data_IF_950461004772
#
_entry.id   IF_950461004772
#
_cell.length_a   1.000
_cell.length_b   1.000
_cell.length_c   1.000
_cell.angle_alpha   90.00
_cell.angle_beta   90.00
_cell.angle_gamma   90.00
#
_symmetry.space_group_name_H-M   'P 1'
#
loop_
_entity.id
_entity.type
_entity.pdbx_description
1 polymer ?
#
# COMPACT_ATOMS: atom_id res chain seq x y z
N UNK A 1 45.30 23.82 17.16
CA UNK A 1 44.95 23.51 15.92
C UNK A 1 43.44 23.91 15.67
N UNK A 2 43.16 25.33 14.84
CA UNK A 2 41.30 25.61 14.57
C UNK A 2 41.55 25.17 13.09
N UNK A 3 40.72 24.06 12.91
CA UNK A 3 40.56 23.50 11.26
C UNK A 3 39.03 24.54 11.04
N UNK A 4 39.47 25.83 10.17
CA UNK A 4 38.61 27.15 9.61
C UNK A 4 37.98 25.60 8.05
N UNK A 5 36.90 25.72 8.52
CA UNK A 5 35.89 24.60 7.47
C UNK A 5 35.71 25.88 6.20
N UNK A 6 36.09 25.64 4.89
CA UNK A 6 36.04 26.43 3.89
C UNK A 6 34.59 27.09 3.58
N UNK A 7 34.40 27.90 3.62
CA UNK A 7 33.11 28.46 2.89
C UNK A 7 32.25 27.80 1.90
N UNK A 8 33.31 27.54 1.07
CA UNK A 8 32.61 26.95 -0.35
C UNK A 8 32.10 25.51 0.25
N UNK A 9 32.66 25.02 1.32
CA UNK A 9 32.00 23.49 1.56
C UNK A 9 30.86 23.37 2.19
N UNK A 10 30.73 24.45 3.13
CA UNK A 10 29.42 24.83 3.68
C UNK A 10 28.18 25.52 2.73
N UNK A 11 29.02 26.31 1.89
CA UNK A 11 27.20 26.79 0.72
C UNK A 11 27.47 24.86 -0.09
N UNK A 12 28.19 24.30 -0.56
CA UNK A 12 27.36 22.84 -1.30
C UNK A 12 27.06 22.15 -0.29
N UNK A 13 27.58 21.54 0.70
CA UNK A 13 26.38 20.70 1.72
C UNK A 13 25.26 22.20 2.28
N UNK A 14 24.76 23.17 2.04
CA UNK A 14 23.40 23.64 2.09
C UNK A 14 22.68 23.51 1.10
N UNK A 15 23.37 23.35 -0.46
CA UNK A 15 22.90 23.81 -1.53
C UNK A 15 22.15 22.24 -1.99
N UNK A 16 22.92 21.13 -1.22
CA UNK A 16 22.71 19.77 -1.68
C UNK A 16 21.55 19.02 -0.62
N UNK A 17 21.59 19.75 0.83
CA UNK A 17 20.54 19.61 1.68
C UNK A 17 19.36 19.70 1.27
N UNK A 18 19.06 21.10 0.83
CA UNK A 18 17.95 21.72 0.75
C UNK A 18 17.32 21.08 -0.85
N UNK A 19 18.32 20.70 -1.62
CA UNK A 19 17.89 19.62 -3.52
C UNK A 19 17.45 18.39 -2.45
N UNK A 20 17.51 17.79 -1.93
CA UNK A 20 17.41 16.44 -0.75
C UNK A 20 16.24 16.38 -0.22
N UNK A 21 16.38 17.39 0.22
CA UNK A 21 14.85 17.51 1.28
C UNK A 21 13.37 17.94 0.28
N UNK A 22 13.66 18.73 -0.98
CA UNK A 22 12.54 19.06 -1.65
C UNK A 22 11.91 17.52 -2.24
N UNK A 23 13.29 16.85 -2.64
CA UNK A 23 12.42 15.48 -3.57
C UNK A 23 12.30 14.33 -2.48
N UNK A 24 12.48 14.74 -1.14
CA UNK A 24 11.64 13.86 -0.62
C UNK A 24 10.31 14.27 -0.04
N UNK A 25 10.38 15.49 0.16
CA UNK A 25 8.84 16.24 0.51
C UNK A 25 7.81 16.01 -1.24
N UNK A 26 8.74 16.15 -2.24
CA UNK A 26 7.68 15.88 -2.96
C UNK A 26 7.45 14.23 -3.50
N UNK A 27 8.21 13.84 -3.40
CA UNK A 27 7.47 12.14 -3.21
C UNK A 27 7.26 11.34 -1.96
N UNK A 28 6.75 12.64 -0.67
CA UNK A 28 5.88 11.99 0.10
C UNK A 28 4.94 12.70 0.14
N UNK A 29 4.42 13.64 -0.93
CA UNK A 29 3.47 14.64 -1.22
C UNK A 29 2.46 13.45 -2.39
N UNK A 30 3.61 12.89 -3.32
CA UNK A 30 2.92 12.23 -4.50
C UNK A 30 2.40 10.52 -3.92
N UNK A 31 3.02 10.30 -2.69
CA UNK A 31 2.80 9.04 -1.75
C UNK A 31 1.39 9.35 -1.17
N UNK A 32 1.11 10.33 -0.66
CA UNK A 32 0.13 10.55 -0.35
C UNK A 32 -1.06 10.68 -0.54
N UNK A 33 -0.99 11.80 -1.99
CA UNK A 33 -1.87 11.54 -3.00
C UNK A 33 -2.71 10.10 -3.53
N UNK A 34 -1.92 9.44 -4.08
CA UNK A 34 -2.36 7.78 -3.81
C UNK A 34 -2.79 7.07 -2.74
N UNK A 35 -2.83 7.92 -1.47
CA UNK A 35 -3.86 7.16 -0.96
C UNK A 35 -5.06 7.78 0.20
N UNK A 36 -5.33 9.18 -0.76
CA UNK A 36 -6.07 10.20 -0.14
C UNK A 36 -7.25 10.04 -1.77
N UNK A 37 -7.16 9.26 -2.67
CA UNK A 37 -7.73 9.31 -4.11
C UNK A 37 -8.18 8.07 -4.32
N UNK A 38 -9.73 7.83 -5.00
CA UNK A 38 -9.49 6.63 -4.80
C UNK A 38 -9.25 5.94 -6.03
N UNK A 39 -8.53 4.79 -6.03
CA UNK A 39 -7.77 3.92 -6.93
C UNK A 39 -8.85 3.11 -7.74
N UNK A 40 -8.26 1.80 -8.99
CA UNK A 40 -8.80 1.31 -9.79
C UNK A 40 -8.05 -0.15 -9.70
N UNK A 41 -8.89 -0.80 -9.64
CA UNK A 41 -8.98 -2.88 -9.72
C UNK A 41 -8.46 -2.62 -11.19
N UNK A 42 -9.14 -1.69 -11.96
CA UNK A 42 -9.53 -1.92 -13.76
C UNK A 42 -10.70 -2.56 -14.15
N UNK A 43 -11.10 -2.07 -15.49
CA UNK A 43 -12.64 -1.97 -15.56
C UNK A 43 -13.48 -3.52 -16.06
N UNK A 44 -12.44 -4.49 -16.25
CA UNK A 44 -12.62 -5.82 -16.33
C UNK A 44 -12.11 -6.53 -14.69
N UNK A 45 -12.49 -6.10 -13.86
CA UNK A 45 -12.07 -6.80 -12.72
C UNK A 45 -13.72 -7.36 -12.02
N UNK A 46 -13.55 -8.36 -12.02
CA UNK A 46 -14.71 -9.50 -11.24
C UNK A 46 -13.88 -9.77 -9.72
N UNK A 47 -14.80 -9.21 -8.86
CA UNK A 47 -14.84 -10.12 -7.46
C UNK A 47 -14.95 -11.21 -7.28
N UNK A 48 -13.86 -12.37 -7.59
CA UNK A 48 -13.83 -13.79 -7.99
C UNK A 48 -13.26 -14.27 -6.76
N UNK A 49 -14.50 -15.36 -6.22
CA UNK A 49 -13.37 -16.05 -4.80
C UNK A 49 -12.04 -16.85 -4.78
N UNK A 50 -11.47 -16.48 -5.80
CA UNK A 50 -10.38 -17.75 -5.94
C UNK A 50 -9.38 -16.61 -6.20
N UNK A 51 -9.13 -15.34 -5.93
CA UNK A 51 -8.18 -14.89 -5.87
C UNK A 51 -7.44 -14.52 -4.38
N UNK A 52 -7.59 -15.11 -3.69
CA UNK A 52 -6.97 -15.55 -2.25
C UNK A 52 -8.55 -15.23 -1.02
N UNK A 53 -9.84 -15.31 -1.52
CA UNK A 53 -11.17 -14.67 -1.16
C UNK A 53 -11.61 -16.18 -0.13
N UNK A 54 -10.78 -16.76 0.76
CA UNK A 54 -10.62 -17.84 1.16
C UNK A 54 -10.87 -17.50 2.48
N UNK A 55 -11.73 -17.80 3.84
CA UNK A 55 -12.18 -18.00 5.18
C UNK A 55 -10.39 -18.83 5.92
N UNK A 56 -9.14 -18.76 5.89
CA UNK A 56 -8.72 -19.04 6.59
C UNK A 56 -8.68 -19.43 8.13
N UNK A 57 -9.76 -20.29 8.73
CA UNK A 57 -9.63 -19.86 9.97
C UNK A 57 -8.38 -20.05 10.92
N UNK A 58 -8.05 -19.15 11.62
CA UNK A 58 -6.70 -18.93 12.32
C UNK A 58 -6.18 -19.34 13.46
N UNK A 59 -6.58 -20.77 13.45
CA UNK A 59 -6.01 -21.44 14.06
C UNK A 59 -4.55 -22.69 13.78
N UNK A 60 -4.44 -22.79 12.46
CA UNK A 60 -3.18 -23.75 12.01
C UNK A 60 -2.11 -22.93 11.35
N UNK A 61 -2.18 -21.34 10.81
CA UNK A 61 -0.90 -21.28 10.04
C UNK A 61 0.53 -20.51 10.47
N UNK A 62 0.79 -20.95 11.79
CA UNK A 62 1.66 -20.70 12.74
C UNK A 62 3.06 -21.90 11.88
N UNK A 63 2.59 -23.39 11.41
CA UNK A 63 3.94 -24.27 10.55
C UNK A 63 4.65 -23.89 9.18
N UNK A 64 3.50 -23.29 8.58
CA UNK A 64 4.48 -22.98 7.23
C UNK A 64 5.17 -21.59 6.69
N UNK A 65 5.91 -21.07 7.64
CA UNK A 65 6.43 -20.25 7.06
C UNK A 65 7.79 -20.27 7.85
N UNK A 66 8.40 -21.93 8.30
CA UNK A 66 9.18 -22.23 9.24
C UNK A 66 10.09 -22.71 8.04
N UNK A 67 9.45 -23.46 7.33
CA UNK A 67 10.41 -24.65 6.43
C UNK A 67 10.75 -24.21 4.96
N UNK A 68 11.62 -22.87 4.92
CA UNK A 68 11.96 -22.76 4.09
C UNK A 68 13.80 -22.03 4.21
N UNK A 69 14.29 -22.53 5.05
CA UNK A 69 15.71 -21.98 5.57
C UNK A 69 16.02 -23.46 6.14
N UNK A 70 16.44 -24.36 5.51
CA UNK A 70 17.69 -25.19 5.66
C UNK A 70 18.14 -26.10 4.01
N UNK A 71 19.42 -26.45 4.34
CA UNK A 71 19.45 -27.32 2.83
C UNK A 71 20.15 -26.65 1.67
N UNK A 72 21.34 -25.93 1.56
CA UNK A 72 22.22 -26.34 0.42
C UNK A 72 23.32 -27.34 0.90
N UNK A 73 23.64 -28.20 -0.57
CA UNK A 73 24.66 -29.05 -0.33
C UNK A 73 25.42 -28.75 -1.54
N UNK A 74 26.51 -28.57 -1.70
CA UNK A 74 27.91 -28.27 -2.51
C UNK A 74 28.13 -29.82 -2.46
N UNK A 75 28.84 -29.77 -3.90
CA UNK A 75 29.66 -31.41 -4.50
C UNK A 75 30.00 -30.58 -6.14
N UNK A 76 31.67 -30.91 -6.24
CA UNK A 76 32.18 -30.90 -6.99
C UNK A 76 32.61 -31.78 -8.08
N UNK A 77 32.56 -31.74 -9.63
CA UNK A 77 33.57 -31.87 -9.91
C UNK A 77 33.19 -33.45 -10.44
N UNK A 78 33.68 -33.47 -12.09
CA UNK A 78 34.53 -33.92 -13.07
C UNK A 78 33.77 -34.72 -14.24
N UNK A 79 34.36 -34.92 -15.20
CA UNK A 79 34.59 -34.63 -16.66
C UNK A 79 33.97 -36.44 -17.78
N UNK A 80 33.23 -35.90 -18.74
CA UNK A 80 34.49 -36.77 -19.90
C UNK A 80 33.46 -37.14 -20.93
N UNK A 81 33.91 -36.44 -22.51
CA UNK A 81 34.24 -36.49 -23.63
C UNK A 81 32.78 -37.74 -24.29
N UNK A 82 32.93 -37.27 -25.78
CA UNK A 82 32.48 -37.81 -27.14
C UNK A 82 31.38 -37.91 -27.35
N UNK A 83 30.53 -37.99 -28.54
CA UNK A 83 31.19 -37.71 -30.16
C UNK A 83 29.92 -37.52 -31.18
N UNK A 84 29.89 -36.43 -32.27
CA UNK A 84 29.58 -36.73 -33.19
C UNK A 84 27.59 -36.71 -33.55
N UNK A 85 27.45 -36.04 -34.29
CA UNK A 85 27.62 -35.74 -35.67
C UNK A 85 26.30 -34.37 -36.32
N UNK A 86 27.04 -34.30 -37.00
CA UNK A 86 26.53 -33.40 -38.54
C UNK A 86 25.18 -32.55 -38.88
N UNK A 87 25.83 -31.48 -39.21
CA UNK A 87 25.13 -30.54 -40.71
C UNK A 87 23.98 -29.84 -40.45
N UNK A 88 23.12 -28.87 -40.81
CA UNK A 88 23.67 -28.13 -42.10
C UNK A 88 22.97 -26.66 -42.27
N UNK A 89 24.12 -25.85 -42.97
CA UNK A 89 23.29 -24.62 -43.43
C UNK A 89 22.13 -23.75 -43.40
N UNK A 90 22.46 -22.18 -43.67
CA UNK A 90 23.26 -21.62 -44.34
C UNK A 90 23.10 -19.75 -43.90
N UNK A 91 23.87 -18.93 -44.00
CA UNK A 91 23.49 -17.35 -43.91
C UNK A 91 23.85 -17.14 -45.73
N UNK A 92 23.15 -15.74 -46.11
CA UNK A 92 24.02 -14.47 -45.50
C UNK A 92 23.23 -13.32 -45.59
N UNK A 93 23.53 -12.56 -45.15
CA UNK A 93 23.71 -10.94 -45.24
C UNK A 93 23.06 -9.64 -45.54
N UNK A 94 22.85 -9.06 -44.77
CA UNK A 94 22.99 -6.98 -45.34
C UNK A 94 23.14 -6.09 -43.78
N UNK A 95 24.19 -5.89 -43.31
CA UNK A 95 24.99 -4.70 -43.46
C UNK A 95 24.35 -3.80 -43.47
N UNK A 96 24.28 -2.68 -42.83
CA UNK A 96 24.27 -1.23 -42.62
C UNK A 96 25.12 -0.64 -41.29
N UNK A 97 25.90 -0.08 -40.92
CA UNK A 97 25.91 0.41 -40.08
C UNK A 97 26.25 2.00 -39.76
N UNK A 98 25.56 3.27 -38.95
CA UNK A 98 26.89 4.16 -38.80
C UNK A 98 26.98 4.14 -37.36
N UNK A 99 27.99 4.63 -37.05
CA UNK A 99 28.78 5.03 -35.97
C UNK A 99 28.12 6.47 -34.93
N UNK A 100 28.41 6.77 -34.03
CA UNK A 100 29.25 6.91 -32.83
C UNK A 100 28.18 7.49 -31.49
N UNK A 101 28.89 7.11 -30.14
CA UNK A 101 28.26 7.70 -28.37
C UNK A 101 28.58 9.24 -28.65
N UNK A 102 27.51 9.53 -27.80
CA UNK A 102 28.26 10.40 -26.51
C UNK A 102 27.83 9.61 -25.04
N UNK A 103 28.67 9.20 -24.35
CA UNK A 103 28.23 9.00 -22.99
C UNK A 103 27.65 10.20 -21.97
N UNK A 104 27.22 10.39 -21.42
CA UNK A 104 26.67 11.56 -20.10
C UNK A 104 25.74 10.47 -19.24
N UNK A 105 25.24 10.38 -18.52
CA UNK A 105 26.36 11.06 -16.78
C UNK A 105 25.09 10.55 -15.62
N UNK A 106 25.94 9.80 -14.66
CA UNK A 106 25.28 9.46 -14.17
C UNK A 106 24.18 10.33 -13.30
N UNK A 107 22.69 9.70 -13.74
CA UNK A 107 21.50 10.51 -13.17
C UNK A 107 21.05 9.42 -12.42
N UNK A 108 20.56 9.69 -10.79
CA UNK A 108 19.76 8.94 -9.77
C UNK A 108 18.69 8.45 -10.43
N UNK A 109 18.60 6.83 -10.22
CA UNK A 109 17.31 6.02 -11.22
C UNK A 109 16.51 6.05 -9.86
N UNK A 110 15.66 7.64 -10.17
CA UNK A 110 13.96 7.43 -9.53
C UNK A 110 13.69 6.39 -9.84
N UNK A 111 12.95 5.84 -9.05
CA UNK A 111 12.10 4.60 -9.10
C UNK A 111 10.87 5.15 -10.03
N UNK A 112 10.08 4.42 -10.86
CA UNK A 112 8.95 5.02 -11.67
C UNK A 112 7.68 4.85 -10.55
N UNK A 113 6.71 5.27 -11.25
CA UNK A 113 5.59 5.54 -10.27
C UNK A 113 5.22 4.11 -10.12
N UNK A 114 5.47 3.33 -11.30
CA UNK A 114 4.93 1.68 -11.19
C UNK A 114 5.45 0.72 -9.90
N UNK A 115 7.04 1.17 -9.41
CA UNK A 115 7.57 0.31 -8.61
C UNK A 115 7.27 0.84 -7.41
N UNK A 116 6.44 2.09 -7.11
CA UNK A 116 5.84 2.61 -6.03
C UNK A 116 4.72 1.88 -5.76
N UNK A 117 3.53 1.54 -6.79
CA UNK A 117 2.21 1.36 -6.96
C UNK A 117 2.53 -0.22 -6.41
N UNK A 118 3.36 -0.97 -6.63
CA UNK A 118 3.70 -2.64 -6.24
C UNK A 118 4.17 -2.26 -4.80
N UNK A 119 4.51 -1.15 -3.87
CA UNK A 119 4.49 -1.18 -2.50
C UNK A 119 3.28 0.02 -1.78
N UNK A 120 2.02 -0.09 -2.52
CA UNK A 120 1.34 0.56 -1.70
C UNK A 120 0.51 -0.35 -0.98
N UNK A 121 -0.74 -0.21 -0.29
CA UNK A 121 -1.21 -0.77 0.53
C UNK A 121 -1.83 -2.02 -0.01
N UNK A 122 -2.13 -3.36 0.31
CA UNK A 122 -2.69 -4.36 -0.74
C UNK A 122 -3.67 -4.72 0.45
N UNK A 123 -4.22 -5.15 -0.39
CA UNK A 123 -5.79 -5.89 -0.37
C UNK A 123 -5.80 -7.59 0.01
N UNK A 124 -6.56 -7.67 1.26
CA UNK A 124 -6.51 -9.59 1.54
C UNK A 124 -7.51 -9.99 2.10
N UNK A 125 -7.76 -11.05 2.16
CA UNK A 125 -8.62 -12.28 2.43
C UNK A 125 -10.09 -12.06 2.03
N UNK A 126 -11.00 -12.17 2.18
CA UNK A 126 -12.47 -12.69 1.84
C UNK A 126 -13.06 -10.90 1.61
N UNK A 127 -14.02 -10.93 0.55
CA UNK A 127 -14.79 -9.62 -0.20
C UNK A 127 -15.94 -10.24 1.43
N UNK A 128 -16.13 -8.85 1.83
CA UNK A 128 -17.83 -8.95 2.60
C UNK A 128 -18.50 -7.67 2.06
N UNK A 129 -19.58 -7.67 2.34
CA UNK A 129 -20.28 -6.76 1.82
C UNK A 129 -21.27 -6.17 3.06
N UNK A 130 -21.04 -4.66 2.73
CA UNK A 130 -20.86 -3.74 4.09
C UNK A 130 -21.57 -2.89 3.78
N UNK A 131 -22.46 -2.15 4.84
CA UNK A 131 -22.87 -0.96 4.52
C UNK A 131 -21.78 -0.02 5.15
N UNK A 132 -21.79 1.37 4.08
CA UNK A 132 -20.84 2.78 4.72
C UNK A 132 -21.95 3.77 5.11
N UNK A 133 -21.53 4.48 6.02
CA UNK A 133 -22.11 5.76 6.23
C UNK A 133 -21.21 6.69 6.45
N UNK A 134 -20.87 8.31 6.91
CA UNK A 134 -20.24 8.90 7.40
C UNK A 134 -20.41 9.43 8.38
N UNK A 135 -19.53 10.22 9.17
CA UNK A 135 -19.60 11.09 10.75
C UNK A 135 -18.32 11.88 10.67
N UNK A 136 -18.47 12.77 11.85
CA UNK A 136 -17.72 14.37 11.14
C UNK A 136 -17.65 14.78 12.87
N UNK A 137 -17.12 15.82 13.43
CA UNK A 137 -16.85 16.95 14.49
C UNK A 137 -16.66 16.68 15.76
N UNK A 138 -17.26 16.40 16.56
CA UNK A 138 -17.39 15.58 17.54
C UNK A 138 -17.59 14.23 17.87
N UNK A 139 -18.12 13.52 16.67
CA UNK A 139 -17.64 12.06 16.92
C UNK A 139 -16.59 11.01 16.39
N UNK A 140 -15.92 12.19 16.06
CA UNK A 140 -14.20 12.26 15.87
C UNK A 140 -13.81 11.86 16.83
N UNK A 141 -14.25 12.40 18.24
CA UNK A 141 -13.20 12.43 19.60
C UNK A 141 -13.32 11.71 20.15
N UNK A 142 -11.61 11.40 20.57
CA UNK A 142 -11.43 9.81 21.57
C UNK A 142 -11.87 8.74 20.94
N UNK A 143 -10.86 8.27 19.89
CA UNK A 143 -11.65 6.97 19.04
C UNK A 143 -11.15 5.90 19.78
N UNK A 144 -12.45 4.76 19.62
CA UNK A 144 -11.72 3.59 20.76
C UNK A 144 -11.12 2.44 20.83
N UNK A 145 -10.81 2.77 19.89
CA UNK A 145 -8.81 2.31 19.60
C UNK A 145 -7.65 2.98 19.69
N UNK A 146 -8.15 4.12 20.95
CA UNK A 146 -6.89 4.73 21.28
C UNK A 146 -7.42 5.27 22.84
N UNK A 147 -6.80 4.56 23.76
CA UNK A 147 -7.26 4.82 25.20
C UNK A 147 -6.37 6.05 25.82
N UNK A 148 -6.26 6.55 25.09
CA UNK A 148 -5.53 7.76 25.81
C UNK A 148 -5.80 9.43 25.39
N UNK A 149 -6.73 9.07 24.53
CA UNK A 149 -7.56 10.75 24.12
C UNK A 149 -6.56 11.67 23.59
N UNK A 150 -5.08 11.27 23.25
CA UNK A 150 -4.41 12.26 22.67
C UNK A 150 -4.35 12.86 21.18
N UNK A 151 -4.91 11.68 20.81
CA UNK A 151 -5.32 12.37 18.97
C UNK A 151 -6.42 12.06 18.69
N UNK A 152 -7.06 12.52 17.69
CA UNK A 152 -8.70 12.68 17.43
C UNK A 152 -8.23 13.15 15.68
N UNK A 153 -8.77 11.65 14.76
CA UNK A 153 -9.17 12.30 13.67
C UNK A 153 -9.85 13.38 12.88
N UNK A 154 -9.20 13.72 12.15
CA UNK A 154 -9.91 14.77 11.16
C UNK A 154 -11.08 14.19 9.90
N UNK A 155 -11.79 14.94 9.66
CA UNK A 155 -12.92 15.55 8.68
C UNK A 155 -12.45 14.52 7.33
N UNK A 156 -10.69 14.92 7.52
CA UNK A 156 -9.77 14.42 6.00
C UNK A 156 -8.85 13.18 6.07
N UNK A 157 -9.41 12.68 7.01
CA UNK A 157 -8.78 11.52 7.52
C UNK A 157 -9.21 10.60 6.55
N UNK A 158 -8.66 9.27 6.96
CA UNK A 158 -9.03 8.01 6.08
C UNK A 158 -9.31 7.27 6.34
N UNK A 159 -10.01 7.45 7.66
CA UNK A 159 -10.03 6.26 9.00
C UNK A 159 -11.99 5.94 9.23
N UNK A 160 -11.94 5.10 9.94
CA UNK A 160 -13.29 4.55 10.31
C UNK A 160 -13.43 3.61 11.01
N UNK A 161 -14.61 3.79 11.59
CA UNK A 161 -15.81 3.27 12.80
C UNK A 161 -16.55 2.09 12.51
N UNK A 162 -16.52 0.59 13.12
CA UNK A 162 -16.86 -0.40 12.72
C UNK A 162 -18.04 -0.35 13.93
N UNK A 163 -18.82 -1.54 13.46
CA UNK A 163 -20.17 -1.94 13.97
C UNK A 163 -19.29 -2.64 15.70
N UNK A 164 -19.99 -2.21 16.99
CA UNK A 164 -19.44 -2.63 18.09
C UNK A 164 -19.75 -3.74 18.34
N UNK A 165 -20.85 -4.61 18.51
CA UNK A 165 -21.49 -5.83 18.29
C UNK A 165 -21.65 -6.48 17.40
N UNK A 166 -21.66 -7.90 17.61
CA UNK A 166 -22.51 -9.02 16.51
C UNK A 166 -22.23 -9.10 15.34
N UNK A 167 -21.02 -8.33 15.01
CA UNK A 167 -20.11 -8.48 13.54
C UNK A 167 -18.64 -9.14 13.71
N UNK A 168 -18.97 -10.65 13.27
CA UNK A 168 -17.90 -11.70 13.96
C UNK A 168 -16.71 -11.82 12.98
N UNK A 169 -16.46 -11.53 12.27
CA UNK A 169 -15.61 -11.27 10.97
C UNK A 169 -15.55 -9.52 11.25
N UNK A 170 -15.23 -8.71 12.35
CA UNK A 170 -15.20 -7.60 11.89
C UNK A 170 -13.63 -7.48 12.47
N UNK A 171 -13.05 -6.02 11.37
CA UNK A 171 -11.76 -5.76 11.25
C UNK A 171 -11.45 -5.33 12.78
N UNK A 172 -10.13 -5.46 13.03
CA UNK A 172 -9.37 -5.32 14.32
C UNK A 172 -9.16 -3.92 14.03
N UNK A 173 -9.08 -3.31 15.47
CA UNK A 173 -8.53 -1.66 15.64
C UNK A 173 -6.78 -1.71 15.28
N UNK A 174 -6.60 -0.52 14.88
CA UNK A 174 -5.88 -0.02 13.65
C UNK A 174 -5.14 -0.82 12.80
N UNK A 175 -6.35 -1.83 12.37
CA UNK A 175 -6.03 -2.54 10.82
C UNK A 175 -6.37 -1.50 9.98
N UNK A 176 -5.86 -2.04 8.93
CA UNK A 176 -6.36 -1.65 7.00
C UNK A 176 -7.43 -2.41 6.54
N UNK A 177 -8.70 -1.74 5.98
CA UNK A 177 -9.11 -2.45 4.68
C UNK A 177 -9.82 -1.54 3.47
N UNK A 178 -9.68 -2.38 2.94
CA UNK A 178 -10.28 -2.03 1.49
C UNK A 178 -11.45 -1.83 1.18
N UNK A 179 -12.40 -0.75 0.89
CA UNK A 179 -14.03 -0.37 0.41
C UNK A 179 -13.58 0.21 -0.79
N UNK A 180 -14.81 -0.27 -1.37
CA UNK A 180 -15.16 -0.38 -3.03
C UNK A 180 -16.19 0.36 -3.11
N UNK A 181 -16.83 0.67 -3.79
CA UNK A 181 -18.26 1.36 -4.76
C UNK A 181 -18.43 0.67 -5.86
N UNK A 182 -17.70 0.63 -6.37
CA UNK A 182 -17.02 0.05 -7.93
C UNK A 182 -15.97 -0.58 -7.87
N UNK A 183 -15.13 -1.52 -9.37
CA UNK A 183 -13.77 -2.10 -9.15
C UNK A 183 -13.18 -0.66 -9.72
N UNK A 184 -13.96 0.36 -9.95
CA UNK A 184 -13.15 1.33 -10.63
C UNK A 184 -12.64 2.32 -9.55
N UNK A 185 -13.64 2.71 -8.06
CA UNK A 185 -13.54 3.38 -7.21
C UNK A 185 -13.61 2.43 -5.91
N UNK A 186 -12.25 2.63 -5.16
CA UNK A 186 -11.75 1.95 -3.93
C UNK A 186 -10.92 2.86 -3.09
N UNK A 187 -11.22 2.97 -1.77
CA UNK A 187 -10.07 3.40 -0.94
C UNK A 187 -9.64 2.66 0.15
N UNK A 188 -8.54 2.78 0.99
CA UNK A 188 -7.94 1.86 1.60
C UNK A 188 -8.42 3.50 3.16
N UNK A 189 -9.21 2.67 4.36
CA UNK A 189 -9.10 2.92 5.32
C UNK A 189 -8.46 2.43 6.43
N UNK A 190 -8.08 3.23 7.79
CA UNK A 190 -7.55 2.43 9.18
C UNK A 190 -8.92 2.27 9.93
N UNK A 191 -9.09 1.49 10.51
CA UNK A 191 -10.10 0.89 12.04
C UNK A 191 -9.62 1.54 12.81
N UNK A 192 -10.15 3.06 13.41
CA UNK A 192 -9.60 3.75 14.36
C UNK A 192 -10.71 3.34 15.97
N UNK A 193 -11.67 3.39 15.69
CA UNK A 193 -12.87 3.43 16.62
C UNK A 193 -14.27 2.28 16.05
N UNK A 194 -15.02 2.29 17.11
CA UNK A 194 -16.05 1.56 17.38
C UNK A 194 -17.20 2.44 17.12
N UNK A 195 -18.21 2.02 16.00
CA UNK A 195 -19.85 2.60 15.81
C UNK A 195 -20.55 1.95 16.49
N UNK A 196 -20.89 2.90 17.98
CA UNK A 196 -22.15 2.45 18.79
C UNK A 196 -23.50 2.91 18.31
N UNK A 197 -23.80 3.90 16.99
CA UNK A 197 -25.00 3.73 16.80
C UNK A 197 -25.29 2.79 14.95
N UNK A 198 -24.18 2.12 15.26
CA UNK A 198 -24.42 1.30 13.95
C UNK A 198 -25.12 0.00 14.46
N UNK A 199 -26.25 -0.87 13.75
CA UNK A 199 -27.22 -1.78 14.14
C UNK A 199 -26.28 -2.81 14.50
N UNK A 200 -26.58 -3.67 15.50
CA UNK A 200 -25.78 -4.34 16.19
C UNK A 200 -26.07 -5.76 15.02
N UNK A 201 -25.00 -6.63 15.02
CA UNK A 201 -24.98 -7.46 14.16
C UNK A 201 -24.91 -7.13 12.28
N UNK A 202 -24.84 -5.82 12.19
CA UNK A 202 -24.76 -5.48 11.13
C UNK A 202 -23.11 -5.29 11.03
N UNK A 203 -23.00 -5.46 9.43
CA UNK A 203 -21.39 -5.15 8.81
C UNK A 203 -21.88 -3.76 8.38
N UNK A 204 -20.88 -3.10 9.34
CA UNK A 204 -21.16 -1.49 8.87
C UNK A 204 -19.67 -0.77 9.29
N UNK A 205 -19.24 0.33 8.35
CA UNK A 205 -18.12 0.99 8.21
C UNK A 205 -18.81 1.97 8.57
N UNK A 206 -18.31 2.86 9.38
CA UNK A 206 -18.63 4.66 9.27
C UNK A 206 -17.47 5.07 8.95
N UNK A 207 -17.47 6.01 8.15
CA UNK A 207 -16.38 6.67 7.26
C UNK A 207 -16.44 8.27 7.86
N UNK A 208 -15.09 8.66 7.80
CA UNK A 208 -14.79 10.27 8.12
C UNK A 208 -15.10 10.70 6.40
N UNK A 209 -15.70 11.80 7.06
CA UNK A 209 -16.47 12.11 5.26
C UNK A 209 -15.22 12.61 3.99
N UNK A 210 -14.09 12.86 4.12
CA UNK A 210 -12.90 12.70 3.43
C UNK A 210 -13.00 11.06 2.65
N UNK A 211 -13.16 9.91 3.32
CA UNK A 211 -12.92 8.69 3.11
C UNK A 211 -14.04 8.82 1.98
N UNK A 212 -15.26 8.84 2.79
CA UNK A 212 -16.47 8.63 2.07
C UNK A 212 -16.63 9.20 0.53
N UNK A 213 -16.50 10.48 0.83
CA UNK A 213 -16.73 11.47 -0.69
C UNK A 213 -15.75 10.40 -1.78
N UNK A 214 -14.37 9.60 -1.34
CA UNK A 214 -14.01 9.08 -2.63
C UNK A 214 -15.03 7.98 -3.36
N UNK A 215 -15.79 7.45 -2.49
CA UNK A 215 -16.48 6.42 -3.11
C UNK A 215 -18.29 7.09 -3.28
N UNK A 216 -18.52 7.86 -2.48
CA UNK A 216 -19.86 8.26 -2.89
C UNK A 216 -20.36 9.82 -2.63
N UNK A 217 -21.32 10.30 -3.31
CA UNK A 217 -22.04 12.15 -2.50
C UNK A 217 -22.17 11.95 -1.13
N UNK A 218 -21.74 13.23 -0.29
CA UNK A 218 -22.38 13.06 1.06
C UNK A 218 -23.30 13.02 0.98
N UNK A 219 -24.34 13.49 0.26
CA UNK A 219 -26.05 13.52 -0.08
C UNK A 219 -26.03 12.14 0.03
N UNK A 220 -25.73 10.97 -0.39
CA UNK A 220 -25.92 9.55 -0.18
C UNK A 220 -26.10 8.79 1.11
N UNK A 221 -25.75 9.60 1.59
CA UNK A 221 -25.57 9.15 3.34
C UNK A 221 -25.29 7.82 3.42
N UNK A 222 -25.45 6.63 2.80
CA UNK A 222 -25.33 5.46 3.19
C UNK A 222 -25.53 4.99 1.81
N UNK A 223 -24.50 3.65 1.76
CA UNK A 223 -23.84 3.07 0.22
C UNK A 223 -23.65 1.48 0.49
N UNK A 224 -24.21 0.62 -0.06
CA UNK A 224 -23.46 -1.08 0.24
C UNK A 224 -22.27 -0.90 -0.48
N UNK A 225 -21.11 -1.49 -0.10
CA UNK A 225 -20.08 -1.44 -0.90
C UNK A 225 -19.24 -2.85 -0.81
N UNK A 226 -18.50 -3.22 -1.15
CA UNK A 226 -17.06 -4.62 -1.21
C UNK A 226 -16.20 -4.03 -0.29
N UNK A 227 -16.02 -4.45 0.94
CA UNK A 227 -14.89 -4.45 1.86
C UNK A 227 -14.08 -6.07 1.85
N UNK A 228 -12.57 -5.63 1.98
CA UNK A 228 -11.84 -6.32 2.63
C UNK A 228 -10.77 -5.82 3.40
N UNK A 229 -9.61 -6.97 4.24
CA UNK A 229 -8.85 -6.71 4.73
C UNK A 229 -7.64 -6.06 3.91
N UNK A 230 -6.85 -5.30 4.59
CA UNK A 230 -5.41 -4.79 3.71
C UNK A 230 -4.27 -5.10 4.19
N UNK A 231 -3.39 -5.04 3.89
CA UNK A 231 -1.82 -4.85 4.72
C UNK A 231 -1.91 -3.57 5.47
N UNK A 232 -0.46 -3.45 6.54
CA UNK A 232 0.06 -2.39 6.59
C UNK A 232 0.18 -1.39 5.61
N UNK A 233 0.35 -0.23 5.51
CA UNK A 233 1.45 0.79 4.44
C UNK A 233 2.65 0.22 4.58
N UNK A 234 3.60 0.08 3.84
CA UNK A 234 4.98 -0.30 3.68
C UNK A 234 6.04 0.93 4.70
N UNK A 235 6.97 -0.05 4.62
CA UNK A 235 7.85 1.08 5.87
C UNK A 235 8.41 2.33 5.48
N UNK A 236 8.56 3.03 5.94
CA UNK A 236 8.37 4.42 5.59
C UNK A 236 7.44 5.00 5.07
N UNK A 237 6.65 4.69 4.92
CA UNK A 237 5.25 5.53 4.30
C UNK A 237 3.99 5.41 5.35
N UNK A 238 3.96 6.42 5.85
CA UNK A 238 3.22 6.66 7.38
C UNK A 238 2.61 8.49 7.36
N UNK A 239 1.27 8.34 7.27
CA UNK A 239 1.08 9.33 7.30
C UNK A 239 0.15 9.82 8.39
N UNK A 240 0.48 10.26 9.59
CA UNK A 240 -0.49 10.68 11.14
C UNK A 240 -1.59 11.31 10.66
N UNK A 241 -1.85 12.38 9.95
CA UNK A 241 -2.84 13.37 9.23
C UNK A 241 -3.92 12.17 9.40
N UNK A 242 -3.54 11.55 8.14
CA UNK A 242 -4.47 10.32 7.62
C UNK A 242 -4.93 9.33 8.24
N UNK A 243 -4.26 8.71 8.99
CA UNK A 243 -4.39 7.01 9.49
C UNK A 243 -4.03 7.36 11.28
N UNK A 244 -3.63 8.31 12.05
CA UNK A 244 -3.57 8.37 13.23
C UNK A 244 -2.21 8.09 13.33
N UNK A 245 -1.77 8.03 14.42
CA UNK A 245 -0.52 7.90 14.96
C UNK A 245 0.20 6.27 14.82
N UNK A 246 1.42 5.83 14.34
CA UNK A 246 2.21 4.60 14.20
C UNK A 246 2.04 3.80 15.57
N UNK A 247 1.54 2.35 15.62
CA UNK A 247 1.47 1.42 16.97
C UNK A 247 2.43 0.22 16.47
#
# INVERSE_FOLDING_TARGET
MHYLLNPAYAFILCFMARHCLAAVLHNRYNAKELYTKAHSLGANYQFSPRDGWHTVNVTNSIHTYRRQVEDTPSVETREAKHASSKKSQSNPKSVSKPKQKPKEASGGRFPSVSAAINKALTAMGKVSEVVITWYTGHDLENPSCWANGDWTPSDQAFVGAVTLEGWADRPSCLKFVELCSSPSKCVFVRIVDTCAGCAKGSQHVDLTKGAFQQLASLDDGKLSVKMRHATNPATGIWFADLWGPQK
#
